data_IF_267505189312
#
_entry.id   IF_267505189312
#
_cell.length_a   1.000
_cell.length_b   1.000
_cell.length_c   1.000
_cell.angle_alpha   90.00
_cell.angle_beta   90.00
_cell.angle_gamma   90.00
#
_symmetry.space_group_name_H-M   'P 1'
#
loop_
_entity.id
_entity.type
_entity.pdbx_description
1 polymer ?
#
# COMPACT_ATOMS: atom_id res chain seq x y z
N UNK A 1 9.11 20.34 4.73
CA UNK A 1 10.46 19.21 4.21
C UNK A 1 9.66 17.65 3.62
N UNK A 2 10.75 17.21 2.75
CA UNK A 2 9.71 15.74 2.65
C UNK A 2 11.11 14.72 3.58
N UNK A 3 9.95 13.77 4.14
CA UNK A 3 10.15 12.99 5.27
C UNK A 3 11.03 11.85 4.20
N UNK A 4 10.46 11.02 2.98
CA UNK A 4 11.17 9.85 2.27
C UNK A 4 11.60 10.64 1.25
N UNK A 5 12.33 10.79 0.15
CA UNK A 5 12.74 11.12 -1.19
C UNK A 5 13.46 9.82 -2.06
N UNK A 6 12.87 9.83 -3.09
CA UNK A 6 13.56 9.29 -3.66
C UNK A 6 13.74 10.04 -5.10
N UNK A 7 15.39 9.99 -5.42
CA UNK A 7 15.36 10.86 -6.53
C UNK A 7 16.55 9.41 -7.48
N UNK A 8 15.77 9.79 -9.07
CA UNK A 8 16.12 9.51 -10.12
C UNK A 8 16.61 7.63 -9.92
N UNK A 9 15.92 6.95 -9.07
CA UNK A 9 16.23 6.08 -8.30
C UNK A 9 15.71 4.72 -10.07
N UNK A 10 17.31 3.98 -9.88
CA UNK A 10 17.26 2.82 -10.90
C UNK A 10 17.22 1.21 -9.51
N UNK A 11 16.54 0.40 -10.30
CA UNK A 11 16.49 -0.73 -9.31
C UNK A 11 16.06 -1.83 -10.35
N UNK A 12 16.71 -3.26 -10.23
CA UNK A 12 16.71 -4.14 -10.92
C UNK A 12 16.71 -5.72 -10.55
N UNK A 13 16.50 -6.71 -10.44
CA UNK A 13 16.97 -8.18 -9.93
C UNK A 13 17.71 -9.03 -9.98
N UNK A 14 18.30 -8.87 -11.61
CA UNK A 14 19.27 -9.21 -12.84
C UNK A 14 19.79 -8.03 -13.24
N UNK A 15 21.22 -8.30 -13.46
CA UNK A 15 21.75 -6.94 -13.87
C UNK A 15 21.69 -6.90 -15.17
N UNK A 16 21.66 -5.60 -15.31
CA UNK A 16 20.63 -5.35 -17.45
C UNK A 16 19.43 -5.21 -17.16
N UNK A 17 18.42 -5.69 -16.44
CA UNK A 17 16.84 -5.80 -16.71
C UNK A 17 16.22 -4.91 -15.53
N UNK A 18 16.51 -3.54 -16.18
CA UNK A 18 16.10 -2.25 -15.28
C UNK A 18 14.32 -2.68 -14.66
N UNK A 19 13.82 -2.61 -13.97
CA UNK A 19 12.79 -2.43 -13.16
C UNK A 19 11.93 -1.15 -13.20
N UNK A 20 13.00 -0.61 -12.69
CA UNK A 20 12.93 1.01 -11.80
C UNK A 20 13.79 1.94 -12.58
N UNK A 21 13.31 2.82 -13.55
CA UNK A 21 14.08 3.57 -14.64
C UNK A 21 14.11 5.41 -14.09
N UNK A 22 14.46 5.20 -13.39
CA UNK A 22 14.41 6.93 -12.79
C UNK A 22 13.57 7.31 -12.03
N UNK A 23 13.43 7.11 -11.12
CA UNK A 23 11.95 6.52 -10.45
C UNK A 23 12.07 8.00 -9.19
N UNK A 24 11.39 9.23 -9.35
CA UNK A 24 11.73 10.31 -8.77
C UNK A 24 10.16 10.62 -7.54
N UNK A 25 10.24 10.47 -6.30
CA UNK A 25 9.03 10.41 -5.48
C UNK A 25 9.40 11.16 -4.39
N UNK A 26 8.33 11.62 -3.03
CA UNK A 26 8.24 12.11 -2.26
C UNK A 26 7.09 11.77 -1.34
N UNK A 27 7.41 11.69 0.25
CA UNK A 27 6.43 11.72 1.01
C UNK A 27 7.09 12.29 1.76
N UNK A 28 6.03 13.76 2.56
CA UNK A 28 5.71 14.68 3.34
C UNK A 28 5.05 14.16 5.16
N UNK A 29 5.96 14.35 6.01
CA UNK A 29 5.91 14.42 7.50
C UNK A 29 4.20 14.36 7.29
N UNK A 30 3.36 13.66 7.87
CA UNK A 30 1.96 13.47 8.13
C UNK A 30 0.84 13.33 6.66
N UNK A 31 1.40 13.14 5.83
CA UNK A 31 0.90 12.81 4.72
C UNK A 31 0.53 10.90 4.23
N UNK A 32 -0.39 10.99 3.71
CA UNK A 32 -0.76 9.73 2.93
C UNK A 32 -0.35 9.88 1.60
N UNK A 33 0.17 9.23 1.12
CA UNK A 33 1.05 9.00 -0.11
C UNK A 33 0.40 7.86 -1.18
N UNK A 34 -0.29 7.69 -2.07
CA UNK A 34 -0.66 6.83 -2.74
C UNK A 34 -0.13 6.73 -4.08
N UNK A 35 0.76 5.00 -4.30
CA UNK A 35 1.93 4.75 -5.38
C UNK A 35 0.75 3.44 -6.02
N UNK A 36 0.11 4.22 -7.85
CA UNK A 36 -1.11 3.00 -8.11
C UNK A 36 -0.09 2.90 -9.61
N UNK A 37 -0.67 1.89 -10.01
CA UNK A 37 -0.08 1.70 -11.59
C UNK A 37 -0.65 0.11 -12.04
N UNK A 38 -0.61 -0.27 -12.98
CA UNK A 38 -0.83 -1.86 -13.47
C UNK A 38 0.06 -2.81 -12.71
N UNK A 39 0.01 -4.18 -13.12
CA UNK A 39 0.55 -5.31 -12.20
C UNK A 39 2.21 -4.94 -13.25
N UNK A 40 3.11 -5.23 -12.54
CA UNK A 40 4.04 -4.95 -13.55
C UNK A 40 5.26 -3.47 -13.66
N UNK A 41 3.97 -2.81 -13.05
CA UNK A 41 5.11 -1.02 -13.23
C UNK A 41 6.05 -1.09 -11.76
N UNK A 42 6.39 -1.88 -11.43
CA UNK A 42 7.60 -1.64 -10.49
C UNK A 42 7.23 -1.25 -9.25
N UNK A 43 5.78 -1.03 -8.61
CA UNK A 43 5.46 -0.65 -7.69
C UNK A 43 6.04 -1.36 -6.24
N UNK A 44 5.97 -2.16 -6.34
CA UNK A 44 6.31 -3.45 -5.11
C UNK A 44 7.90 -3.44 -5.42
N UNK A 45 8.72 -3.00 -6.60
CA UNK A 45 10.15 -2.90 -6.33
C UNK A 45 10.47 -1.68 -5.31
N UNK A 46 9.35 -0.52 -5.88
CA UNK A 46 9.88 0.94 -5.36
C UNK A 46 10.10 0.65 -4.01
N UNK A 47 8.88 -0.18 -2.79
CA UNK A 47 8.77 -0.71 -1.93
C UNK A 47 10.11 -1.23 -1.14
N UNK A 48 10.03 -2.21 -2.03
CA UNK A 48 11.47 -3.30 -1.71
C UNK A 48 12.77 -2.39 -1.69
N UNK A 49 12.72 -1.35 -2.75
CA UNK A 49 14.45 -0.57 -2.54
C UNK A 49 14.40 0.16 -1.19
N UNK A 50 12.81 0.81 -1.07
CA UNK A 50 12.73 1.98 0.46
C UNK A 50 13.56 0.73 1.69
N UNK A 51 12.44 -0.40 1.77
CA UNK A 51 12.46 -1.24 2.88
C UNK A 51 14.15 -1.88 2.56
N UNK A 52 15.07 -1.37 2.16
CA UNK A 52 16.58 -2.26 1.73
C UNK A 52 16.37 -3.68 0.77
N UNK A 53 15.41 -4.33 0.92
CA UNK A 53 15.18 -6.00 0.26
C UNK A 53 15.68 -5.61 -0.97
N UNK A 54 16.40 -4.70 -1.90
CA UNK A 54 16.78 -4.62 -3.05
C UNK A 54 17.47 -3.05 -3.24
N UNK A 55 18.92 -3.42 -3.61
CA UNK A 55 19.44 -2.07 -3.94
C UNK A 55 19.64 -1.20 -4.84
N UNK A 56 19.63 -0.08 -4.74
CA UNK A 56 18.96 0.69 -5.94
C UNK A 56 20.44 0.93 -6.54
N UNK A 57 20.82 0.78 -7.61
CA UNK A 57 21.60 0.71 -9.09
C UNK A 57 22.27 1.90 -9.38
N UNK A 58 21.45 2.83 -9.32
CA UNK A 58 21.55 4.71 -9.33
C UNK A 58 20.52 5.42 -8.73
N UNK A 59 21.08 6.32 -8.64
CA UNK A 59 19.84 7.17 -7.83
C UNK A 59 19.93 7.48 -5.86
N UNK A 60 19.18 7.99 -5.16
CA UNK A 60 19.63 8.21 -4.09
C UNK A 60 18.34 8.06 -3.59
N UNK A 61 17.93 7.69 -2.42
CA UNK A 61 16.73 7.10 -1.64
C UNK A 61 17.45 7.98 -0.12
N UNK A 62 16.36 9.17 0.21
CA UNK A 62 16.59 9.61 1.76
C UNK A 62 15.57 9.61 2.89
N UNK A 63 15.82 9.23 3.92
CA UNK A 63 14.55 9.24 5.03
C UNK A 63 15.03 9.71 6.08
N UNK A 64 14.14 11.26 6.27
CA UNK A 64 14.86 12.27 7.11
C UNK A 64 16.53 12.63 7.29
N UNK A 65 16.33 13.13 5.96
CA UNK A 65 17.56 13.60 5.81
C UNK A 65 18.91 12.60 5.26
N UNK A 66 18.50 11.35 5.97
CA UNK A 66 19.30 10.38 6.24
C UNK A 66 19.26 9.38 4.76
N UNK A 67 20.36 9.31 3.93
CA UNK A 67 20.65 8.48 3.27
C UNK A 67 20.40 7.08 3.35
N UNK A 68 19.43 5.88 2.82
CA UNK A 68 19.12 4.91 3.17
C UNK A 68 19.39 3.55 2.21
N UNK A 69 19.71 4.11 0.88
CA UNK A 69 19.91 3.42 -0.17
C UNK A 69 20.63 2.28 -0.13
N UNK A 70 20.67 0.99 -0.39
CA UNK A 70 21.88 -0.26 0.42
C UNK A 70 21.72 -0.14 1.39
N UNK A 71 21.16 0.38 2.90
CA UNK A 71 21.58 0.01 3.84
C UNK A 71 20.39 -1.72 4.01
N UNK A 72 20.67 -2.48 4.96
CA UNK A 72 20.22 -3.87 5.25
C UNK A 72 18.51 -3.35 5.94
N UNK A 73 17.75 -4.08 5.90
CA UNK A 73 15.95 -3.91 6.10
C UNK A 73 16.12 -3.96 7.87
N UNK A 74 17.11 -4.24 8.52
CA UNK A 74 17.54 -4.07 10.01
C UNK A 74 17.37 -3.29 10.26
N UNK A 75 18.39 -2.56 9.66
CA UNK A 75 19.14 -0.74 9.82
C UNK A 75 17.70 0.46 9.65
N UNK A 76 16.97 -0.28 8.68
CA UNK A 76 16.06 1.04 7.90
C UNK A 76 14.81 0.67 9.20
N UNK A 77 14.22 -0.33 9.84
CA UNK A 77 13.24 -0.86 10.84
C UNK A 77 13.91 0.32 11.64
N UNK A 78 15.09 0.21 12.36
CA UNK A 78 15.91 0.80 13.63
C UNK A 78 15.32 2.28 12.98
N UNK A 79 15.59 2.55 12.13
CA UNK A 79 15.39 4.47 11.53
C UNK A 79 13.39 4.43 12.00
N UNK A 80 12.73 3.57 11.80
CA UNK A 80 11.59 3.93 11.99
C UNK A 80 10.77 3.92 10.44
N UNK A 81 11.18 2.88 9.69
CA UNK A 81 10.61 2.49 8.97
C UNK A 81 9.28 1.05 8.68
N UNK A 82 8.21 1.25 9.07
CA UNK A 82 7.59 -0.25 8.86
C UNK A 82 7.20 -1.07 7.34
N UNK A 83 7.02 -2.34 7.32
CA UNK A 83 6.25 -2.47 6.29
C UNK A 83 5.48 -3.42 6.37
N UNK A 84 3.92 -3.44 5.68
CA UNK A 84 3.40 -4.33 6.13
C UNK A 84 3.23 -4.77 4.45
N UNK A 85 3.85 -5.83 4.41
CA UNK A 85 3.32 -6.60 3.15
C UNK A 85 2.39 -6.87 2.42
N UNK A 86 1.98 -7.42 1.19
CA UNK A 86 1.10 -7.71 0.96
C UNK A 86 0.39 -8.99 0.58
N UNK A 87 -0.91 -9.87 1.32
CA UNK A 87 -1.09 -10.83 1.16
C UNK A 87 -1.35 -10.89 3.13
N UNK A 88 -1.01 -11.99 3.41
CA UNK A 88 -1.55 -12.17 5.22
C UNK A 88 -0.02 -12.49 5.40
N UNK A 89 -0.07 -12.01 6.85
CA UNK A 89 1.27 -11.71 7.52
C UNK A 89 1.40 -12.43 8.39
N UNK A 90 0.21 -12.52 8.76
CA UNK A 90 -0.25 -13.22 10.47
C UNK A 90 0.87 -14.26 10.97
N UNK A 91 0.97 -14.76 12.40
CA UNK A 91 1.34 -15.93 12.74
C UNK A 91 0.11 -16.95 13.06
N UNK A 92 -0.61 -17.84 12.08
CA UNK A 92 -1.83 -18.18 12.37
C UNK A 92 -2.04 -19.09 13.54
N UNK A 93 -1.18 -19.51 13.70
CA UNK A 93 -1.06 -20.37 15.27
C UNK A 93 -0.66 -20.02 16.56
N UNK A 94 -0.27 -18.05 16.72
CA UNK A 94 0.09 -17.53 17.85
C UNK A 94 -1.30 -17.27 18.18
N UNK A 95 -1.46 -16.50 19.23
CA UNK A 95 -2.42 -15.33 19.94
C UNK A 95 -2.56 -14.01 18.83
N UNK A 96 -3.54 -13.24 19.15
CA UNK A 96 -3.50 -11.74 18.16
C UNK A 96 -2.37 -10.83 19.32
N UNK A 97 -2.40 -11.11 20.86
CA UNK A 97 -1.37 -10.83 21.83
C UNK A 97 -0.04 -11.16 21.38
N UNK A 98 0.40 -12.18 20.68
CA UNK A 98 1.44 -12.96 20.70
C UNK A 98 2.32 -11.99 19.61
N UNK A 99 1.03 -11.96 18.58
CA UNK A 99 1.02 -11.41 17.09
C UNK A 99 1.99 -10.14 17.29
N UNK A 100 1.13 -9.08 18.19
CA UNK A 100 1.16 -7.79 18.73
C UNK A 100 2.60 -8.01 19.08
N UNK A 101 3.17 -8.74 20.52
CA UNK A 101 4.47 -9.03 20.55
C UNK A 101 5.57 -8.57 19.86
N UNK A 102 5.33 -9.85 18.60
CA UNK A 102 6.39 -10.20 17.62
C UNK A 102 6.76 -8.52 17.12
N UNK A 103 5.79 -7.22 16.73
CA UNK A 103 5.86 -6.39 16.49
C UNK A 103 6.58 -5.58 17.09
N UNK A 104 7.21 -5.86 18.12
CA UNK A 104 8.06 -5.29 19.79
C UNK A 104 8.97 -6.05 19.67
N UNK A 105 9.55 -6.69 18.86
CA UNK A 105 10.88 -7.92 19.12
C UNK A 105 12.04 -7.09 18.79
N UNK A 106 12.31 -6.20 18.57
CA UNK A 106 13.31 -5.50 18.61
C UNK A 106 13.34 -4.48 19.63
N UNK A 107 12.68 -4.40 20.90
CA UNK A 107 12.08 -3.17 22.09
C UNK A 107 12.55 -3.92 23.19
N UNK A 108 13.40 -3.33 23.86
CA UNK A 108 14.09 -4.27 25.06
C UNK A 108 13.40 -3.48 26.15
N UNK A 109 12.77 -2.39 25.98
CA UNK A 109 12.48 -2.07 27.66
C UNK A 109 10.81 -2.49 27.34
N UNK A 110 10.67 -3.71 28.27
CA UNK A 110 9.53 -3.89 28.55
C UNK A 110 8.14 -3.39 28.90
N UNK A 111 8.78 -2.02 29.70
CA UNK A 111 7.63 -0.85 29.96
C UNK A 111 7.14 -0.27 28.85
N UNK A 112 7.75 0.25 28.35
CA UNK A 112 7.76 0.61 26.72
C UNK A 112 7.13 -0.39 25.65
N UNK A 113 7.24 -1.51 25.94
CA UNK A 113 6.15 -2.81 25.37
C UNK A 113 4.88 -2.85 25.57
N UNK A 114 4.64 -2.46 27.09
CA UNK A 114 3.25 -2.62 27.89
C UNK A 114 2.70 -1.38 27.03
N UNK A 115 2.81 -0.40 27.17
CA UNK A 115 2.75 0.87 27.01
C UNK A 115 2.21 0.72 25.58
N UNK A 116 3.11 0.49 24.55
CA UNK A 116 2.83 0.31 23.09
C UNK A 116 1.39 -0.65 22.61
N UNK A 117 1.79 -1.44 23.60
CA UNK A 117 0.38 -2.68 23.41
C UNK A 117 -0.70 -2.05 23.75
N UNK A 118 -1.51 -1.33 25.06
CA UNK A 118 -2.31 -0.78 25.49
C UNK A 118 -2.54 0.29 24.15
N UNK A 119 -1.34 1.16 23.67
CA UNK A 119 -2.02 2.47 22.43
C UNK A 119 -3.11 1.83 21.42
N UNK A 120 -1.96 0.08 21.12
CA UNK A 120 -2.47 -0.70 19.94
C UNK A 120 -4.04 -1.18 20.45
N UNK A 121 -4.33 -1.47 21.50
CA UNK A 121 -5.58 -1.76 21.55
C UNK A 121 -6.69 -0.93 22.27
N UNK A 122 -6.30 0.23 22.39
CA UNK A 122 -7.35 1.26 22.20
C UNK A 122 -7.45 2.05 21.06
N UNK A 123 -6.82 1.67 20.05
CA UNK A 123 -6.59 1.91 18.59
C UNK A 123 -7.50 0.89 18.25
N UNK A 124 -7.78 -0.76 18.01
CA UNK A 124 -8.46 -1.55 17.70
C UNK A 124 -9.00 -2.54 19.07
N UNK A 125 -10.09 -2.22 19.55
CA UNK A 125 -10.30 -2.81 20.64
C UNK A 125 -10.79 -4.13 20.50
N UNK A 126 -10.98 -4.11 19.27
CA UNK A 126 -11.57 -5.89 19.16
C UNK A 126 -10.56 -6.79 19.02
N UNK A 127 -9.25 -5.85 18.78
CA UNK A 127 -8.21 -6.75 19.32
C UNK A 127 -7.68 -6.87 20.51
N UNK A 128 -7.89 -6.30 21.47
CA UNK A 128 -8.38 -6.55 22.91
C UNK A 128 -8.87 -7.18 23.16
N UNK A 129 -10.50 -7.64 22.80
CA UNK A 129 -11.32 -8.27 23.23
C UNK A 129 -10.82 -10.18 22.75
N UNK A 130 -10.06 -10.18 21.68
CA UNK A 130 -9.69 -11.25 21.08
C UNK A 130 -8.41 -11.85 21.08
N UNK A 131 -7.31 -11.08 21.88
CA UNK A 131 -6.14 -10.99 22.38
C UNK A 131 -5.88 -12.48 22.50
N UNK A 132 -6.60 -13.49 23.10
CA UNK A 132 -6.29 -15.02 23.51
C UNK A 132 -6.69 -15.85 22.35
N UNK A 133 -7.22 -15.46 21.19
CA UNK A 133 -7.93 -15.94 19.91
C UNK A 133 -6.62 -16.13 19.37
N UNK A 134 -6.40 -17.30 18.66
CA UNK A 134 -5.53 -17.80 17.40
C UNK A 134 -5.80 -16.56 16.43
N UNK A 135 -4.85 -16.10 16.13
CA UNK A 135 -4.94 -15.31 14.82
C UNK A 135 -5.63 -15.89 13.73
N UNK A 136 -5.33 -17.12 12.99
CA UNK A 136 -5.72 -17.35 11.90
C UNK A 136 -6.80 -18.06 11.98
N UNK A 137 -7.67 -17.72 13.10
CA UNK A 137 -9.81 -17.51 13.09
C UNK A 137 -10.42 -16.15 12.71
N UNK A 138 -9.25 -15.34 13.01
CA UNK A 138 -9.31 -13.76 11.98
C UNK A 138 -10.08 -13.78 11.13
N UNK A 139 -10.91 -12.94 10.24
CA UNK A 139 -11.36 -12.91 9.37
C UNK A 139 -10.29 -12.44 8.53
N UNK A 140 -10.18 -12.02 7.34
CA UNK A 140 -8.59 -11.67 6.27
C UNK A 140 -8.71 -10.35 6.78
N UNK A 141 -9.73 -9.56 6.51
CA UNK A 141 -9.89 -7.61 7.24
C UNK A 141 -9.19 -7.56 8.84
N UNK A 142 -9.37 -8.89 9.52
CA UNK A 142 -9.43 -8.18 11.19
C UNK A 142 -7.89 -8.46 11.07
N UNK A 143 -7.42 -9.68 10.06
CA UNK A 143 -5.86 -10.65 10.09
C UNK A 143 -5.05 -9.03 9.91
N UNK A 144 -5.56 -7.90 8.35
CA UNK A 144 -5.17 -6.95 8.12
C UNK A 144 -4.95 -5.94 8.79
N UNK A 145 -5.83 -5.95 9.84
CA UNK A 145 -5.96 -4.84 10.66
C UNK A 145 -4.89 -5.12 12.23
N UNK A 146 -4.86 -6.50 12.32
CA UNK A 146 -3.68 -7.12 13.19
C UNK A 146 -1.95 -7.25 13.03
N UNK A 147 -2.05 -7.19 11.45
CA UNK A 147 -0.56 -6.57 10.62
C UNK A 147 -0.18 -5.06 11.04
N UNK A 148 -1.07 -4.38 10.76
CA UNK A 148 -1.43 -2.46 11.16
C UNK A 148 -0.93 -2.66 12.48
N UNK A 149 -1.39 -3.60 13.42
CA UNK A 149 -1.22 -3.17 14.68
C UNK A 149 0.21 -3.19 15.01
N UNK A 150 0.41 -4.48 14.67
CA UNK A 150 1.60 -5.40 14.81
C UNK A 150 2.70 -4.35 14.61
N UNK A 151 2.83 -3.57 12.97
CA UNK A 151 3.64 -2.45 12.93
C UNK A 151 3.49 -1.09 13.82
N UNK A 152 2.64 -1.22 14.04
CA UNK A 152 2.71 0.07 14.87
C UNK A 152 3.47 -0.04 16.66
N UNK A 153 3.47 -1.42 16.78
CA UNK A 153 4.17 -1.66 18.09
C UNK A 153 5.69 -1.37 18.12
N UNK A 154 6.33 -0.97 17.18
CA UNK A 154 7.51 0.00 16.75
C UNK A 154 6.89 1.54 16.82
N UNK A 155 5.86 2.16 16.71
CA UNK A 155 5.36 3.50 16.67
C UNK A 155 6.50 3.95 15.76
N UNK A 156 6.15 3.76 14.40
CA UNK A 156 7.26 4.31 13.19
C UNK A 156 6.88 5.93 13.06
N UNK A 157 7.61 6.52 12.25
CA UNK A 157 6.75 7.67 11.71
C UNK A 157 6.48 7.31 10.32
N UNK A 158 6.70 6.37 10.01
CA UNK A 158 6.43 5.96 8.17
C UNK A 158 6.35 4.23 8.40
N UNK A 159 5.10 4.19 7.93
CA UNK A 159 4.32 2.83 7.70
C UNK A 159 4.17 2.56 6.40
N UNK A 160 4.54 1.74 5.71
CA UNK A 160 4.55 0.99 4.30
C UNK A 160 3.27 0.10 3.83
N UNK A 161 2.41 0.37 3.68
CA UNK A 161 1.29 -0.54 3.24
C UNK A 161 1.40 -1.04 1.86
N UNK A 162 1.68 -2.45 1.37
CA UNK A 162 1.63 -2.92 0.28
C UNK A 162 0.85 -3.17 -0.18
N UNK A 163 -0.48 -3.36 -1.40
CA UNK A 163 -2.04 -3.40 -1.31
C UNK A 163 -2.76 -4.01 -0.27
N UNK A 164 -2.70 -3.49 0.90
CA UNK A 164 -3.64 -3.54 2.43
C UNK A 164 -5.00 -4.01 1.60
N UNK A 165 -5.79 -3.62 0.66
CA UNK A 165 -7.20 -4.05 -0.48
C UNK A 165 -7.10 -5.57 -0.67
N UNK A 166 -6.05 -6.26 -1.21
CA UNK A 166 -6.12 -7.16 -1.40
C UNK A 166 -6.83 -8.35 -1.36
N UNK A 167 -7.69 -8.66 -2.19
CA UNK A 167 -8.99 -10.05 -1.34
C UNK A 167 -9.64 -9.49 -0.59
N UNK A 168 -9.42 -8.61 0.08
CA UNK A 168 -10.93 -8.32 0.80
C UNK A 168 -12.30 -8.01 0.03
N UNK A 169 -13.95 -8.24 0.74
CA UNK A 169 -14.92 -8.02 0.08
C UNK A 169 -15.07 -6.42 0.61
N UNK A 170 -15.66 -5.78 -0.30
CA UNK A 170 -16.46 -3.99 -0.51
C UNK A 170 -16.33 -3.30 0.71
N UNK A 171 -17.13 -3.63 1.59
CA UNK A 171 -17.35 -3.22 2.92
C UNK A 171 -16.09 -3.61 4.08
N UNK A 172 -15.18 -4.14 3.83
CA UNK A 172 -14.16 -4.68 4.78
C UNK A 172 -13.28 -3.52 4.06
N UNK A 173 -13.20 -3.14 2.92
CA UNK A 173 -11.97 -1.81 2.17
C UNK A 173 -12.32 -1.12 2.96
N UNK A 174 -13.65 -0.51 2.78
CA UNK A 174 -14.02 0.83 2.96
C UNK A 174 -13.54 0.71 4.57
N UNK A 175 -13.56 -0.01 5.41
CA UNK A 175 -13.49 0.16 7.12
C UNK A 175 -11.89 -0.32 6.80
N UNK A 176 -11.21 -1.02 6.25
CA UNK A 176 -9.60 -0.22 6.36
C UNK A 176 -9.06 0.63 5.91
N UNK A 177 -9.62 1.55 5.14
CA UNK A 177 -9.16 2.48 5.04
C UNK A 177 -9.80 3.94 5.44
N UNK A 178 -10.61 3.41 6.21
CA UNK A 178 -10.94 4.44 7.33
C UNK A 178 -10.10 4.05 8.39
N UNK A 179 -9.97 3.46 8.60
CA UNK A 179 -8.44 2.77 9.55
C UNK A 179 -7.16 3.43 8.88
N UNK A 180 -6.74 3.54 8.19
CA UNK A 180 -5.42 4.41 7.49
C UNK A 180 -5.47 5.87 7.65
N UNK A 181 -7.18 6.17 7.08
CA UNK A 181 -7.24 7.45 7.56
C UNK A 181 -6.94 7.47 9.08
N UNK A 182 -7.71 7.23 9.99
CA UNK A 182 -7.84 7.45 11.19
C UNK A 182 -6.14 7.61 12.04
N UNK A 183 -5.44 6.47 11.42
CA UNK A 183 -4.12 6.44 11.40
C UNK A 183 -3.33 7.48 11.22
N UNK A 184 -3.59 8.01 10.37
CA UNK A 184 -2.85 9.45 9.72
C UNK A 184 -2.93 10.02 10.65
N UNK A 185 -5.04 10.48 11.46
CA UNK A 185 -4.75 11.61 11.92
C UNK A 185 -4.15 11.62 13.38
N UNK A 186 -3.70 10.80 13.73
CA UNK A 186 -2.61 10.25 14.77
C UNK A 186 -1.53 10.84 14.63
N UNK A 187 -1.00 11.32 12.78
CA UNK A 187 0.46 12.10 12.59
C UNK A 187 1.53 10.99 12.03
N UNK A 188 0.46 9.96 12.40
CA UNK A 188 1.67 8.71 11.04
C UNK A 188 1.74 9.19 9.42
N UNK A 189 2.61 9.13 9.00
CA UNK A 189 3.06 9.23 8.00
C UNK A 189 2.74 8.35 6.87
N UNK A 190 2.12 7.89 6.16
CA UNK A 190 1.70 6.65 5.15
C UNK A 190 1.95 6.34 3.72
N UNK A 191 2.96 5.90 3.03
CA UNK A 191 3.53 5.32 1.64
C UNK A 191 2.40 4.20 1.44
N UNK A 192 1.33 3.65 0.38
CA UNK A 192 0.19 2.98 0.35
C UNK A 192 0.55 2.80 -1.06
N UNK A 193 1.17 1.25 -1.51
CA UNK A 193 0.81 1.13 -2.99
C UNK A 193 -0.85 0.39 -3.09
N UNK A 194 -1.43 0.85 -4.12
CA UNK A 194 -2.80 -0.21 -4.66
C UNK A 194 -2.55 -0.13 -6.03
N UNK A 195 -3.21 -1.70 -5.87
CA UNK A 195 -3.95 -1.77 -7.15
C UNK A 195 -5.38 -1.00 -8.24
N UNK A 196 -6.01 -1.05 -6.99
CA UNK A 196 -7.42 -0.38 -6.83
C UNK A 196 -7.16 1.58 -6.63
N UNK A 197 -6.76 1.65 -8.23
CA UNK A 197 -6.22 3.34 -7.89
C UNK A 197 -7.53 4.37 -7.25
N UNK A 198 -8.68 4.19 -7.88
CA UNK A 198 -9.75 4.75 -7.17
C UNK A 198 -9.69 4.78 -5.76
N UNK A 199 -10.52 3.84 -5.19
CA UNK A 199 -10.12 3.60 -3.66
C UNK A 199 -8.68 3.92 -3.05
N UNK A 200 -7.54 3.98 -3.48
CA UNK A 200 -6.77 3.86 -3.29
C UNK A 200 -6.05 5.74 -2.89
N UNK A 201 -6.45 6.18 -3.96
CA UNK A 201 -6.23 7.45 -4.39
C UNK A 201 -7.11 8.21 -3.63
N UNK A 202 -8.65 8.27 -3.59
CA UNK A 202 -9.50 8.98 -2.43
C UNK A 202 -9.12 8.35 -1.12
N UNK A 203 -8.49 7.37 -0.56
CA UNK A 203 -8.28 7.67 0.45
C UNK A 203 -6.76 8.54 0.95
N UNK A 204 -6.34 9.00 -0.10
CA UNK A 204 -4.98 9.59 0.18
C UNK A 204 -4.51 11.36 -0.15
N UNK A 205 -3.78 11.78 0.13
CA UNK A 205 -3.58 13.29 0.02
C UNK A 205 -3.13 13.67 -1.41
N UNK A 206 -1.57 12.18 -2.07
CA UNK A 206 -1.05 12.76 -3.42
C UNK A 206 -1.13 11.00 -3.36
N UNK A 207 -0.96 11.55 -5.00
CA UNK A 207 -0.35 10.06 -5.31
C UNK A 207 0.37 10.40 -6.78
N UNK A 208 0.94 8.71 -6.64
CA UNK A 208 2.07 9.22 -7.72
C UNK A 208 1.10 7.70 -9.19
N UNK A 209 1.93 7.65 -10.21
CA UNK A 209 1.39 6.67 -11.47
C UNK A 209 2.48 6.36 -11.49
N UNK A 210 2.50 5.04 -11.55
CA UNK A 210 3.66 4.09 -12.02
C UNK A 210 3.33 3.61 -13.26
N UNK A 211 4.16 3.64 -14.79
CA UNK A 211 3.76 2.54 -15.24
C UNK A 211 5.51 2.22 -16.13
N UNK A 212 5.73 1.46 -16.68
CA UNK A 212 6.70 0.38 -16.93
C UNK A 212 8.18 1.13 -16.13
N UNK A 213 7.95 1.08 -14.76
CA UNK A 213 9.25 1.71 -13.57
C UNK A 213 9.50 3.07 -14.06
N UNK A 214 8.55 3.96 -14.47
CA UNK A 214 9.05 5.34 -14.01
C UNK A 214 7.52 6.11 -14.11
N UNK A 215 7.49 7.36 -13.01
CA UNK A 215 6.37 7.85 -12.97
C UNK A 215 5.64 8.95 -14.02
N UNK A 216 4.69 8.56 -14.03
CA UNK A 216 3.89 8.90 -15.38
C UNK A 216 3.48 10.08 -14.99
N UNK A 217 2.27 10.40 -13.77
CA UNK A 217 1.70 11.23 -13.30
C UNK A 217 1.98 11.14 -11.64
N UNK A 218 1.61 12.78 -11.22
CA UNK A 218 2.00 13.03 -9.51
C UNK A 218 0.67 13.92 -9.32
N UNK A 219 0.20 14.40 -8.85
CA UNK A 219 -0.57 15.20 -7.97
C UNK A 219 -1.29 14.71 -7.13
N UNK A 220 -1.96 15.79 -6.13
CA UNK A 220 -3.27 15.72 -5.29
C UNK A 220 -4.16 14.60 -5.91
N UNK A 221 -4.41 13.71 -5.31
CA UNK A 221 -5.61 13.34 -5.00
C UNK A 221 -6.58 13.78 -5.64
N UNK A 222 -7.43 14.04 -5.73
CA UNK A 222 -8.76 14.82 -6.39
C UNK A 222 -7.69 15.13 -7.85
N UNK A 223 -6.72 15.80 -8.14
CA UNK A 223 -6.24 16.39 -9.44
C UNK A 223 -6.26 14.82 -10.16
N UNK A 224 -5.64 14.09 -9.53
CA UNK A 224 -5.58 12.81 -10.30
C UNK A 224 -7.03 11.95 -10.25
N UNK A 225 -7.97 12.18 -9.43
CA UNK A 225 -8.79 11.31 -9.84
C UNK A 225 -10.11 11.95 -10.74
N UNK A 226 -9.90 13.65 -11.09
CA UNK A 226 -10.28 14.10 -11.85
C UNK A 226 -10.04 14.38 -13.35
N UNK A 227 -9.05 13.48 -13.22
CA UNK A 227 -7.87 13.72 -14.55
C UNK A 227 -8.91 12.79 -15.15
N UNK A 228 -9.01 13.10 -17.20
CA UNK A 228 -9.71 12.41 -17.96
C UNK A 228 -8.78 11.06 -18.55
N UNK A 229 -7.40 11.48 -18.34
CA UNK A 229 -6.49 10.64 -18.88
C UNK A 229 -6.13 9.68 -17.88
N UNK A 230 -6.92 9.48 -16.27
CA UNK A 230 -6.44 8.68 -15.24
C UNK A 230 -7.67 7.76 -15.47
N UNK A 231 -8.59 8.87 -15.45
CA UNK A 231 -10.37 7.40 -15.78
C UNK A 231 -9.86 7.01 -16.62
N UNK A 232 -9.35 7.09 -17.89
CA UNK A 232 -9.50 6.42 -18.97
C UNK A 232 -8.83 5.16 -19.08
N UNK A 233 -7.00 4.95 -18.36
CA UNK A 233 -6.21 4.31 -18.21
C UNK A 233 -6.47 3.89 -17.04
N UNK A 234 -7.35 4.22 -15.94
CA UNK A 234 -6.43 3.45 -14.64
C UNK A 234 -7.76 3.71 -13.42
N UNK A 235 -8.74 4.65 -13.73
CA UNK A 235 -10.24 4.28 -13.10
C UNK A 235 -10.90 4.18 -13.07
N UNK A 236 -10.76 2.86 -14.75
CA UNK A 236 -11.89 2.46 -15.04
C UNK A 236 -13.54 2.86 -15.77
N UNK A 237 -13.35 4.08 -16.32
CA UNK A 237 -13.68 5.30 -17.41
C UNK A 237 -15.02 3.94 -18.35
N UNK A 238 -15.45 3.68 -18.46
CA UNK A 238 -16.28 3.39 -19.62
C UNK A 238 -16.09 4.70 -20.41
N UNK A 239 -15.40 4.54 -21.70
CA UNK A 239 -15.39 4.87 -23.11
C UNK A 239 -16.48 4.87 -23.16
N UNK A 240 -17.03 6.12 -23.16
CA UNK A 240 -18.63 5.66 -24.38
C UNK A 240 -18.59 5.91 -25.84
N UNK A 241 -18.33 4.35 -26.32
CA UNK A 241 -18.13 4.46 -27.06
C UNK A 241 -19.77 3.85 -27.98
N UNK A 242 -20.07 4.85 -28.40
CA UNK A 242 -21.29 5.50 -29.09
C UNK A 242 -22.08 3.93 -29.18
N UNK A 243 -23.33 3.77 -29.11
CA UNK A 243 -24.42 3.35 -29.90
C UNK A 243 -23.93 2.60 -31.23
N UNK A 244 -23.66 1.11 -30.75
CA UNK A 244 -23.87 0.27 -31.86
C UNK A 244 -25.62 0.20 -31.94
N UNK A 245 -25.96 0.72 -32.71
CA UNK A 245 -27.28 0.59 -33.63
C UNK A 245 -27.08 -1.12 -33.80
N UNK A 246 -27.91 -1.99 -33.10
CA UNK A 246 -28.23 -3.12 -33.76
C UNK A 246 -28.98 -2.86 -34.51
N UNK A 247 -28.81 -2.66 -36.18
CA UNK A 247 -29.25 -3.23 -37.28
C UNK A 247 -30.45 -4.30 -36.57
N UNK A 248 -31.53 -4.50 -36.50
CA UNK A 248 -32.73 -5.63 -37.13
C UNK A 248 -32.24 -5.72 -38.61
N UNK A 249 -31.77 -7.61 -38.32
CA UNK A 249 -31.99 -7.83 -39.60
C UNK A 249 -32.79 -8.46 -40.04
N UNK A 250 -33.82 -7.60 -40.85
CA UNK A 250 -35.09 -8.35 -41.61
C UNK A 250 -35.10 -9.77 -41.54
N UNK A 251 -35.81 -10.33 -41.22
CA UNK A 251 -36.07 -11.65 -41.98
C UNK A 251 -36.29 -12.20 -42.80
N UNK A 252 -35.42 -13.01 -43.98
CA UNK A 252 -35.25 -13.46 -44.93
C UNK A 252 -36.65 -14.64 -45.08
N UNK A 253 -37.50 -14.64 -46.10
CA UNK A 253 -38.31 -15.25 -45.97
C UNK A 253 -38.06 -16.90 -46.39
N UNK A 254 -38.51 -17.82 -46.24
CA UNK A 254 -38.75 -19.38 -46.25
C UNK A 254 -39.49 -19.66 -47.46
N UNK A 255 -38.41 -20.41 -48.49
CA UNK A 255 -39.34 -20.94 -49.29
C UNK A 255 -39.74 -22.39 -49.28
N UNK A 256 -41.20 -22.71 -49.67
CA UNK A 256 -41.89 -23.78 -49.99
C UNK A 256 -41.48 -24.92 -49.55
N UNK A 257 -41.70 -26.02 -49.26
CA UNK A 257 -41.15 -27.67 -49.82
C UNK A 257 -41.87 -28.13 -50.73
N UNK A 258 -41.22 -28.75 -51.47
CA UNK A 258 -41.03 -30.09 -52.06
C UNK A 258 -40.84 -31.59 -51.91
#
# INVERSE_FOLDING_TARGET
MSMLALENVFASYIPGVEILRGVTMDVKQGEIVCLVGPNGAGKSTVLRTISGFLCPSKGSITFMGKSIGGMAPEQILKLGITHVPQGHSVFPKMTVHENLLMGAFTVKDKSAVAHRLEKVYELFSFLKDRQKEKAGNLSGGQQKVLEIGRALMLEPPLMILDEPSLGLAPKTMDTLFETVRNLNNTGLTILMVEQNARQGLASSHRGYVLELGKEKFEGTAKELLDSPEMAKLYLGGSTDEGSYRRRSKGSAPVPPAL
#
